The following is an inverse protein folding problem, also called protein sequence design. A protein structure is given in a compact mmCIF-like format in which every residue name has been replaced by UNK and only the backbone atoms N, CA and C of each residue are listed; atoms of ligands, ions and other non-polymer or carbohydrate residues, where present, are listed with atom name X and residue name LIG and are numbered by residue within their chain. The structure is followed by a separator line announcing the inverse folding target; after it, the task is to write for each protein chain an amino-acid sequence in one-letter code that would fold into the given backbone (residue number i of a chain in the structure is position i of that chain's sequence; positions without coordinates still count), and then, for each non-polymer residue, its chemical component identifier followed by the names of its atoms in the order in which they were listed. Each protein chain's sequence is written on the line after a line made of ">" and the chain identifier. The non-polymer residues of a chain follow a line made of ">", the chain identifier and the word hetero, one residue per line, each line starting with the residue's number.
data_IF_467406143466
#
_entry.id   IF_467406143466
#
_cell.length_a   1.000
_cell.length_b   1.000
_cell.length_c   1.000
_cell.angle_alpha   90.00
_cell.angle_beta   90.00
_cell.angle_gamma   90.00
#
_symmetry.space_group_name_H-M   'P 1'
#
loop_
_entity.id
_entity.type
_entity.pdbx_description
1 polymer ?
#
# COMPACT_ATOMS: atom_id res chain seq x y z
N UNK A 1 -21.87 -48.29 -16.96
CA UNK A 1 -21.77 -46.40 -17.39
C UNK A 1 -20.91 -45.63 -16.98
N UNK A 2 -19.64 -45.57 -17.67
CA UNK A 2 -18.69 -44.41 -16.96
C UNK A 2 -19.35 -43.15 -17.35
N UNK A 3 -19.53 -42.60 -16.13
CA UNK A 3 -19.56 -41.30 -15.68
C UNK A 3 -18.89 -40.66 -16.50
N UNK A 4 -18.96 -39.83 -17.61
CA UNK A 4 -18.19 -38.79 -18.30
C UNK A 4 -17.81 -37.51 -17.14
N UNK A 5 -16.39 -37.54 -16.75
CA UNK A 5 -15.77 -36.35 -16.34
C UNK A 5 -16.05 -35.30 -17.08
N UNK A 6 -17.28 -34.45 -16.89
CA UNK A 6 -16.94 -33.43 -17.77
C UNK A 6 -15.89 -32.32 -17.01
N UNK A 7 -14.87 -32.56 -16.93
CA UNK A 7 -13.63 -31.83 -16.55
C UNK A 7 -13.41 -30.37 -17.27
N UNK A 8 -14.44 -29.11 -17.12
CA UNK A 8 -14.31 -28.21 -18.39
C UNK A 8 -13.37 -27.78 -18.14
N UNK A 9 -13.13 -27.59 -19.57
CA UNK A 9 -11.85 -27.14 -20.07
C UNK A 9 -11.09 -25.94 -19.64
N UNK A 10 -10.34 -25.66 -18.08
CA UNK A 10 -9.98 -24.52 -18.11
C UNK A 10 -8.69 -23.84 -18.41
N UNK A 11 -8.29 -22.66 -18.41
CA UNK A 11 -7.13 -22.11 -19.62
C UNK A 11 -6.62 -21.99 -18.93
N UNK A 12 -6.59 -21.95 -17.08
CA UNK A 12 -5.55 -21.94 -16.28
C UNK A 12 -5.86 -23.62 -15.37
N UNK A 13 -5.07 -24.46 -14.44
CA UNK A 13 -4.82 -25.29 -13.59
C UNK A 13 -5.91 -24.75 -12.66
N UNK A 14 -7.30 -25.79 -12.45
CA UNK A 14 -8.06 -25.52 -11.14
C UNK A 14 -7.67 -25.68 -9.91
N UNK A 15 -6.66 -25.09 -9.54
CA UNK A 15 -6.43 -25.14 -8.35
C UNK A 15 -7.39 -25.37 -6.91
N UNK A 16 -7.59 -25.92 -5.95
CA UNK A 16 -8.27 -25.03 -4.72
C UNK A 16 -7.74 -24.06 -3.81
N UNK A 17 -8.42 -23.51 -3.11
CA UNK A 17 -7.96 -22.47 -2.39
C UNK A 17 -7.47 -23.31 -0.93
N UNK A 18 -6.90 -22.74 -0.28
CA UNK A 18 -6.13 -23.53 0.86
C UNK A 18 -6.82 -22.54 1.96
N UNK A 19 -7.67 -23.90 3.29
CA UNK A 19 -8.23 -23.19 4.48
C UNK A 19 -9.11 -22.25 4.41
N UNK A 20 -10.26 -22.79 3.27
CA UNK A 20 -11.70 -22.46 3.18
C UNK A 20 -12.21 -23.13 4.11
N UNK A 21 -13.38 -21.90 4.80
CA UNK A 21 -14.06 -22.20 5.87
C UNK A 21 -13.51 -22.01 7.09
N UNK A 22 -12.55 -21.78 7.12
CA UNK A 22 -11.27 -20.96 8.47
C UNK A 22 -10.81 -19.94 8.19
N UNK A 23 -10.21 -19.19 9.46
CA UNK A 23 -9.73 -18.17 9.81
C UNK A 23 -8.45 -17.80 8.97
N UNK A 24 -7.99 -19.00 9.09
CA UNK A 24 -6.60 -19.30 8.02
C UNK A 24 -6.89 -19.53 6.82
N UNK A 25 -7.93 -19.07 6.04
CA UNK A 25 -8.13 -19.10 4.52
C UNK A 25 -6.55 -18.46 3.84
N UNK A 26 -6.70 -19.05 2.14
CA UNK A 26 -5.75 -18.49 1.40
C UNK A 26 -6.06 -16.58 1.05
N UNK A 27 -4.60 -16.49 0.80
CA UNK A 27 -5.21 -14.64 -0.09
C UNK A 27 -4.69 -14.67 -1.47
N UNK A 28 -5.60 -14.01 -1.84
CA UNK A 28 -5.23 -14.13 -3.53
C UNK A 28 -3.83 -14.25 -3.75
N UNK A 29 -3.05 -13.25 -3.41
CA UNK A 29 -1.89 -13.41 -3.87
C UNK A 29 -1.11 -14.68 -3.72
N UNK A 30 -1.55 -15.41 -2.85
CA UNK A 30 -0.75 -16.70 -2.05
C UNK A 30 -1.37 -17.65 -3.58
N UNK A 31 -2.31 -17.41 -3.78
CA UNK A 31 -3.07 -18.46 -4.70
C UNK A 31 -2.84 -18.29 -5.75
N UNK A 32 -2.29 -16.90 -6.50
CA UNK A 32 -1.80 -16.40 -7.47
C UNK A 32 -0.53 -16.98 -7.77
N UNK A 33 0.36 -17.47 -6.71
CA UNK A 33 1.85 -17.42 -6.68
C UNK A 33 1.81 -19.18 -6.96
N UNK A 34 0.97 -19.88 -6.11
CA UNK A 34 0.52 -21.31 -6.36
C UNK A 34 0.58 -21.32 -7.93
N UNK A 35 -0.58 -20.52 -8.33
CA UNK A 35 -1.20 -20.78 -10.11
C UNK A 35 0.44 -20.45 -10.87
N UNK A 36 0.68 -19.85 -10.35
CA UNK A 36 2.14 -19.47 -11.37
C UNK A 36 3.44 -20.74 -10.99
N UNK A 37 3.52 -21.36 -10.18
CA UNK A 37 4.06 -22.43 -9.69
C UNK A 37 3.59 -23.74 -10.28
N UNK A 38 2.36 -23.60 -10.28
CA UNK A 38 1.80 -25.06 -11.12
C UNK A 38 1.94 -24.83 -12.35
N UNK A 39 2.36 -23.80 -13.01
CA UNK A 39 2.08 -23.58 -14.56
C UNK A 39 3.55 -23.61 -14.93
N UNK A 40 4.77 -23.37 -13.98
CA UNK A 40 6.08 -23.05 -14.30
C UNK A 40 6.50 -22.25 -15.00
N UNK A 41 5.76 -21.03 -14.43
CA UNK A 41 5.85 -19.60 -15.08
C UNK A 41 6.15 -18.74 -14.05
N UNK A 42 6.85 -17.47 -14.65
CA UNK A 42 7.32 -16.42 -13.40
C UNK A 42 5.77 -15.42 -13.19
N UNK A 43 5.59 -15.05 -11.75
CA UNK A 43 4.51 -14.39 -11.25
C UNK A 43 3.97 -13.17 -12.40
N UNK A 44 5.25 -12.42 -12.84
CA UNK A 44 5.26 -11.43 -13.93
C UNK A 44 4.78 -12.78 -15.08
N UNK A 45 4.91 -13.65 -15.78
CA UNK A 45 4.42 -13.56 -17.37
C UNK A 45 3.18 -13.92 -16.90
N UNK A 46 2.60 -14.73 -16.17
CA UNK A 46 1.18 -14.92 -15.62
C UNK A 46 0.31 -13.72 -15.61
N UNK A 47 1.03 -12.77 -14.56
CA UNK A 47 0.05 -11.05 -14.94
C UNK A 47 -0.10 -10.65 -15.65
N UNK A 48 0.92 -10.99 -16.77
CA UNK A 48 0.73 -9.90 -18.16
C UNK A 48 -0.27 -10.61 -19.19
N UNK A 49 -0.01 -12.04 -19.19
CA UNK A 49 -1.29 -13.31 -19.64
C UNK A 49 -2.57 -13.01 -18.78
N UNK A 50 -2.81 -12.69 -17.92
CA UNK A 50 -4.36 -12.37 -17.46
C UNK A 50 -4.43 -11.07 -17.86
N UNK A 51 -3.46 -9.63 -17.61
CA UNK A 51 -3.77 -8.35 -18.01
C UNK A 51 -4.05 -7.98 -19.76
N UNK A 52 -3.89 -9.29 -20.47
CA UNK A 52 -3.90 -8.77 -22.16
C UNK A 52 -5.84 -9.56 -21.62
N UNK A 53 -5.73 -10.61 -21.64
CA UNK A 53 -7.14 -10.86 -21.21
C UNK A 53 -8.10 -10.59 -20.83
N UNK A 54 -8.08 -9.75 -19.62
CA UNK A 54 -9.05 -8.16 -19.50
C UNK A 54 -9.06 -7.04 -19.68
N UNK A 55 -8.34 -7.12 -21.44
CA UNK A 55 -8.42 -5.41 -21.94
C UNK A 55 -7.79 -4.39 -21.19
N UNK A 56 -6.94 -4.93 -20.15
CA UNK A 56 -6.60 -3.87 -19.22
C UNK A 56 -5.26 -3.27 -20.03
N UNK A 57 -4.85 -2.18 -19.70
CA UNK A 57 -3.84 -1.48 -20.40
C UNK A 57 -2.98 -1.16 -18.84
N UNK A 58 -2.11 -2.11 -19.16
CA UNK A 58 -1.11 -2.19 -17.85
C UNK A 58 0.52 -1.62 -18.62
N UNK A 59 0.88 -0.68 -17.76
CA UNK A 59 2.23 -0.22 -17.55
C UNK A 59 3.24 -1.13 -17.55
N UNK A 60 3.92 -1.13 -18.34
CA UNK A 60 5.21 -2.24 -18.43
C UNK A 60 5.97 -1.97 -17.03
N UNK A 61 5.42 -1.07 -16.33
CA UNK A 61 5.92 -0.92 -14.88
C UNK A 61 5.47 -1.51 -13.74
N UNK A 62 4.08 -1.70 -14.10
CA UNK A 62 3.10 -1.90 -13.27
C UNK A 62 3.05 -3.58 -12.19
N UNK A 63 3.57 -3.81 -11.58
CA UNK A 63 3.93 -5.15 -10.90
C UNK A 63 3.15 -6.10 -10.16
N UNK A 64 2.78 -7.29 -10.45
CA UNK A 64 1.53 -7.68 -9.84
C UNK A 64 1.77 -7.75 -8.18
N UNK A 65 2.33 -7.48 -7.70
CA UNK A 65 2.33 -6.93 -6.20
C UNK A 65 1.85 -5.08 -5.25
N UNK A 66 1.96 -4.84 -6.79
CA UNK A 66 1.23 -3.68 -6.46
C UNK A 66 -0.03 -3.18 -6.81
N UNK A 67 -0.71 -4.18 -7.13
CA UNK A 67 -2.01 -4.37 -7.51
C UNK A 67 -3.00 -4.44 -6.31
N UNK A 68 -2.50 -4.89 -5.55
CA UNK A 68 -3.29 -5.25 -3.75
C UNK A 68 -4.06 -5.93 -3.66
N UNK A 69 -3.60 -6.95 -4.29
CA UNK A 69 -4.97 -7.98 -4.92
C UNK A 69 -5.69 -8.74 -3.55
N UNK A 70 -5.49 -8.24 -2.42
CA UNK A 70 -6.42 -8.72 -0.95
C UNK A 70 -6.99 -7.98 -0.97
N UNK A 71 -7.21 -6.60 -1.67
CA UNK A 71 -7.98 -5.78 -0.87
C UNK A 71 -9.40 -5.47 -1.28
N UNK A 72 -10.00 -4.28 -1.10
CA UNK A 72 -11.24 -3.99 -1.72
C UNK A 72 -11.54 -2.91 -2.69
N UNK A 73 -10.75 -3.08 -3.01
CA UNK A 73 -10.43 -1.88 -4.36
C UNK A 73 -10.97 -3.11 -5.94
N UNK A 74 -11.56 -2.03 -6.81
CA UNK A 74 -11.81 -2.75 -8.16
C UNK A 74 -10.51 -3.63 -8.88
N UNK A 75 -9.25 -3.35 -8.80
CA UNK A 75 -7.97 -4.15 -8.90
C UNK A 75 -8.06 -5.80 -8.36
N UNK A 76 -8.54 -5.40 -7.03
CA UNK A 76 -9.15 -6.84 -6.18
C UNK A 76 -10.64 -7.96 -6.88
N UNK A 77 -11.17 -7.19 -7.40
CA UNK A 77 -12.21 -7.18 -7.60
C UNK A 77 -12.58 -8.06 -9.21
N UNK A 78 -11.46 -6.74 -10.19
CA UNK A 78 -11.41 -7.77 -11.63
C UNK A 78 -10.59 -8.87 -11.55
N UNK A 79 -9.48 -8.80 -10.97
CA UNK A 79 -8.16 -9.61 -10.56
C UNK A 79 -8.96 -11.13 -10.35
N UNK A 80 -9.92 -11.63 -8.69
CA UNK A 80 -10.82 -12.20 -8.59
C UNK A 80 -11.48 -12.86 -9.63
N UNK A 81 -12.73 -11.90 -10.23
CA UNK A 81 -13.10 -12.26 -11.31
C UNK A 81 -12.49 -12.94 -12.49
N UNK A 82 -11.53 -12.61 -13.22
CA UNK A 82 -10.31 -13.30 -14.40
C UNK A 82 -10.25 -14.50 -13.89
N UNK A 83 -9.32 -15.09 -12.62
CA UNK A 83 -9.25 -15.92 -12.23
C UNK A 83 -9.79 -16.05 -12.16
N UNK A 84 -10.89 -16.38 -11.38
CA UNK A 84 -12.15 -17.37 -11.67
C UNK A 84 -12.83 -17.77 -12.31
N UNK A 85 -12.86 -17.06 -13.36
CA UNK A 85 -13.22 -17.41 -15.03
C UNK A 85 -12.09 -18.53 -15.51
N UNK A 86 -10.60 -18.18 -15.39
CA UNK A 86 -9.60 -18.93 -16.22
C UNK A 86 -9.49 -19.52 -15.68
N UNK A 87 -9.18 -20.07 -14.09
CA UNK A 87 -9.53 -21.29 -13.43
C UNK A 87 -10.75 -22.48 -13.37
N UNK A 88 -11.66 -21.76 -14.22
CA UNK A 88 -13.25 -22.20 -13.38
C UNK A 88 -13.02 -23.02 -11.72
N UNK A 89 -12.87 -21.67 -11.00
CA UNK A 89 -12.64 -22.14 -9.57
C UNK A 89 -13.34 -21.04 -9.16
N UNK A 90 -14.76 -21.32 -8.53
CA UNK A 90 -15.90 -20.32 -8.41
C UNK A 90 -15.07 -19.26 -7.03
N UNK A 91 -15.73 -18.59 -6.67
CA UNK A 91 -15.80 -17.44 -5.47
C UNK A 91 -14.04 -16.93 -5.17
N UNK A 92 -13.05 -16.69 -5.94
CA UNK A 92 -12.38 -16.18 -5.74
C UNK A 92 -12.15 -15.06 -5.12
N UNK A 93 -12.50 -14.11 -5.17
CA UNK A 93 -13.64 -13.08 -3.97
C UNK A 93 -13.46 -13.50 -2.87
N UNK A 94 -13.58 -14.44 -2.03
CA UNK A 94 -13.67 -14.58 -1.23
C UNK A 94 -12.30 -14.91 -0.37
N UNK A 95 -10.79 -14.91 -1.33
CA UNK A 95 -9.69 -14.74 -0.94
C UNK A 95 -9.12 -13.05 -0.85
N UNK A 96 -10.06 -12.28 -0.77
CA UNK A 96 -10.11 -11.04 -0.55
C UNK A 96 -10.88 -10.23 0.69
N UNK A 97 -10.76 -8.68 0.57
CA UNK A 97 -11.57 -8.58 1.82
C UNK A 97 -12.68 -7.72 1.43
N UNK A 98 -12.96 -8.29 -0.20
CA UNK A 98 -14.29 -7.47 -1.01
C UNK A 98 -15.25 -7.66 -0.79
N UNK A 99 -15.74 -8.69 -0.11
CA UNK A 99 -16.77 -8.99 0.83
C UNK A 99 -17.14 -7.38 1.22
N UNK A 100 -16.72 -7.24 2.23
CA UNK A 100 -16.51 -5.75 3.27
C UNK A 100 -16.50 -5.02 2.88
N UNK A 101 -16.49 -3.90 1.19
CA UNK A 101 -16.09 -2.99 0.32
C UNK A 101 -17.36 -2.54 0.79
N UNK A 102 -18.69 -2.19 1.34
CA UNK A 102 -19.64 -1.58 1.27
C UNK A 102 -19.39 -1.15 2.81
N UNK A 103 -18.97 -1.45 3.88
CA UNK A 103 -18.81 -1.17 5.50
C UNK A 103 -17.36 -0.43 5.70
N UNK A 104 -16.44 -0.66 5.12
CA UNK A 104 -15.04 0.00 5.50
C UNK A 104 -14.88 0.68 4.06
N UNK A 105 -14.26 1.45 4.72
CA UNK A 105 -13.94 2.64 3.45
C UNK A 105 -12.63 2.33 2.90
N UNK A 106 -12.92 2.56 1.66
CA UNK A 106 -12.20 2.36 0.76
C UNK A 106 -10.10 2.69 0.85
N UNK A 107 -10.05 3.70 1.23
CA UNK A 107 -8.73 4.08 2.28
C UNK A 107 -8.72 3.98 3.53
N UNK A 108 -10.06 3.16 4.13
CA UNK A 108 -9.64 2.44 5.86
C UNK A 108 -9.01 1.27 5.63
N UNK A 109 -9.07 0.32 4.62
CA UNK A 109 -8.16 -1.03 4.57
C UNK A 109 -6.96 -0.72 3.88
N UNK A 110 -6.07 -0.94 5.09
CA UNK A 110 -4.67 -0.84 4.62
C UNK A 110 -4.35 -2.37 4.77
N UNK A 111 -3.52 -2.19 3.55
CA UNK A 111 -3.20 -4.32 2.89
C UNK A 111 -1.45 -3.65 3.23
N UNK A 112 -0.61 -4.07 3.85
CA UNK A 112 0.35 -4.73 3.77
C UNK A 112 1.64 -4.34 2.71
N UNK A 113 2.31 -3.35 2.82
CA UNK A 113 3.05 -3.27 1.26
C UNK A 113 4.09 -4.26 1.34
N UNK A 114 4.65 -5.08 2.55
CA UNK A 114 5.85 -5.68 2.36
C UNK A 114 4.55 -6.88 3.04
N UNK A 115 5.58 -8.56 2.58
CA UNK A 115 4.84 -9.40 2.80
C UNK A 115 4.83 -9.93 4.25
N UNK A 116 4.28 -10.01 5.26
CA UNK A 116 4.61 -10.99 6.42
C UNK A 116 4.03 -12.11 6.76
N UNK A 117 4.26 -12.98 7.66
CA UNK A 117 4.13 -14.03 7.74
C UNK A 117 4.70 -15.00 9.35
N UNK A 118 4.25 -15.88 9.87
CA UNK A 118 4.37 -16.31 10.90
C UNK A 118 5.07 -17.64 10.17
N UNK A 119 6.39 -17.98 11.12
CA UNK A 119 7.34 -18.50 10.71
C UNK A 119 6.35 -19.97 11.74
N UNK A 120 5.91 -19.93 12.73
CA UNK A 120 5.31 -21.00 12.65
C UNK A 120 4.23 -21.79 12.37
N UNK A 121 3.60 -20.81 11.70
CA UNK A 121 2.38 -21.44 10.76
C UNK A 121 2.98 -22.38 9.58
N UNK A 122 3.96 -21.65 8.83
CA UNK A 122 4.74 -22.13 7.97
C UNK A 122 5.19 -23.52 8.54
N UNK A 123 5.82 -23.97 9.46
CA UNK A 123 6.03 -25.05 9.96
C UNK A 123 5.11 -25.68 10.86
N UNK A 124 4.23 -25.68 11.14
CA UNK A 124 3.32 -26.27 11.52
C UNK A 124 2.39 -26.66 10.24
N UNK A 125 2.21 -25.98 9.26
CA UNK A 125 1.72 -26.63 7.79
C UNK A 125 2.67 -27.72 6.91
N UNK A 126 4.05 -27.38 6.80
CA UNK A 126 4.40 -28.49 6.52
C UNK A 126 5.15 -29.50 7.62
N UNK A 127 5.00 -30.09 8.87
CA UNK A 127 4.56 -30.71 9.66
C UNK A 127 3.55 -31.59 9.47
N UNK A 128 2.40 -31.20 8.91
CA UNK A 128 1.06 -31.75 8.79
C UNK A 128 1.24 -32.07 6.92
N UNK A 129 1.96 -32.41 6.47
CA UNK A 129 2.22 -32.47 5.10
C UNK A 129 1.60 -31.86 4.39
N UNK A 130 1.22 -30.43 5.13
CA UNK A 130 1.05 -29.26 3.86
C UNK A 130 1.61 -28.34 3.08
N UNK A 131 1.22 -28.13 1.93
CA UNK A 131 2.13 -26.65 1.16
C UNK A 131 1.83 -25.76 2.12
N UNK A 132 2.94 -24.79 2.47
CA UNK A 132 2.94 -23.50 2.89
C UNK A 132 2.09 -22.49 2.59
N UNK A 133 1.43 -21.67 2.94
CA UNK A 133 0.42 -20.26 1.87
C UNK A 133 0.68 -19.01 2.55
N UNK A 134 0.65 -17.90 2.19
CA UNK A 134 0.33 -16.68 2.61
C UNK A 134 -1.50 -16.86 2.86
N UNK A 135 -1.64 -16.80 4.29
CA UNK A 135 -2.86 -16.65 4.72
C UNK A 135 -3.49 -15.47 4.66
N UNK A 136 -4.83 -14.69 4.20
CA UNK A 136 -5.74 -13.70 4.09
C UNK A 136 -5.31 -12.15 5.22
N UNK A 137 -6.27 -13.12 6.64
CA UNK A 137 -5.55 -12.35 7.50
C UNK A 137 -4.10 -11.68 7.88
N UNK A 138 -3.01 -11.98 7.17
CA UNK A 138 -1.45 -11.46 7.50
C UNK A 138 -1.55 -10.22 6.07
N UNK A 139 -2.41 -10.03 5.20
CA UNK A 139 -2.42 -8.91 4.42
C UNK A 139 -3.37 -7.47 4.95
N UNK A 140 -3.58 -7.80 6.11
CA UNK A 140 -4.49 -6.38 6.68
C UNK A 140 -2.99 -5.98 7.31
N UNK A 141 -3.02 -4.97 7.20
CA UNK A 141 -1.91 -4.22 8.24
C UNK A 141 -1.97 -3.77 9.68
N UNK A 142 -3.40 -3.64 9.76
CA UNK A 142 -4.05 -4.44 11.52
C UNK A 142 -3.28 -5.44 12.21
N UNK A 143 -3.11 -6.47 11.39
CA UNK A 143 -2.61 -8.01 12.17
C UNK A 143 -0.63 -7.55 11.99
N UNK A 144 -0.52 -7.67 13.07
CA UNK A 144 1.03 -7.59 12.99
C UNK A 144 1.63 -9.03 13.85
N UNK A 145 0.66 -9.17 14.52
CA UNK A 145 0.82 -10.56 15.66
C UNK A 145 -0.25 -12.06 14.82
N UNK A 146 0.27 -13.26 15.00
CA UNK A 146 -0.17 -14.28 14.77
C UNK A 146 -1.13 -14.63 16.42
N UNK A 147 -2.65 -14.60 15.80
CA UNK A 147 -3.24 -14.55 16.68
C UNK A 147 -2.87 -16.53 17.41
N UNK A 148 -3.02 -17.42 16.59
CA UNK A 148 -2.61 -18.82 16.86
C UNK A 148 -1.83 -19.23 17.80
N UNK A 149 -0.61 -18.76 17.03
CA UNK A 149 0.59 -19.03 17.95
C UNK A 149 1.35 -17.73 19.08
N UNK A 150 0.64 -16.65 19.11
CA UNK A 150 0.81 -15.35 19.86
C UNK A 150 2.65 -14.94 19.16
N UNK A 151 2.66 -15.02 18.43
CA UNK A 151 4.32 -14.42 17.86
C UNK A 151 4.31 -13.17 16.92
N UNK A 152 4.66 -12.59 16.82
CA UNK A 152 4.90 -11.33 16.00
C UNK A 152 5.34 -11.84 14.53
N UNK A 153 4.32 -11.31 13.50
CA UNK A 153 4.68 -11.53 12.01
C UNK A 153 6.00 -11.20 11.79
N UNK A 154 6.34 -11.99 11.07
CA UNK A 154 7.93 -11.41 10.76
C UNK A 154 8.21 -11.04 9.29
N UNK A 155 8.61 -9.72 8.34
CA UNK A 155 8.84 -9.24 7.62
C UNK A 155 9.70 -9.58 6.56
N UNK A 156 11.04 -10.34 7.30
CA UNK A 156 12.50 -10.75 6.93
C UNK A 156 12.79 -12.38 7.08
N UNK A 157 13.56 -12.43 6.26
CA UNK A 157 14.54 -13.92 6.11
C UNK A 157 15.06 -14.13 7.35
N UNK A 158 14.37 -14.91 8.43
CA UNK A 158 15.42 -15.49 9.45
C UNK A 158 16.86 -16.08 8.95
N UNK A 159 16.89 -16.42 8.15
CA UNK A 159 18.41 -16.78 7.05
C UNK A 159 19.15 -16.01 6.78
N UNK A 160 18.59 -15.02 6.01
CA UNK A 160 19.76 -14.23 5.24
C UNK A 160 19.14 -12.51 5.30
N UNK A 161 18.25 -12.50 6.27
CA UNK A 161 18.26 -10.94 6.83
C UNK A 161 17.22 -9.88 5.94
N UNK A 162 17.30 -10.67 4.30
CA UNK A 162 16.76 -9.50 3.23
C UNK A 162 15.27 -9.49 4.05
N UNK A 163 14.22 -8.10 3.64
CA UNK A 163 12.88 -8.10 3.39
C UNK A 163 12.34 -8.05 2.47
N UNK A 164 10.75 -8.07 2.40
CA UNK A 164 10.17 -8.16 1.11
C UNK A 164 10.12 -9.72 0.39
N UNK A 165 10.38 -10.25 0.96
CA UNK A 165 10.38 -11.77 1.13
C UNK A 165 9.40 -12.42 -0.26
N UNK A 166 8.35 -11.94 -0.60
CA UNK A 166 6.93 -11.86 -1.08
C UNK A 166 7.09 -11.16 -2.67
N UNK A 167 7.33 -9.63 -2.34
CA UNK A 167 6.87 -8.81 -3.12
C UNK A 167 7.99 -8.07 -4.00
N UNK A 168 9.00 -9.21 -4.97
CA UNK A 168 9.47 -8.07 -5.57
C UNK A 168 10.56 -9.38 -6.63
N UNK A 169 10.21 -11.10 -6.24
CA UNK A 169 10.70 -11.71 -7.01
C UNK A 169 9.84 -12.20 -8.76
N UNK A 170 10.61 -12.73 -9.77
CA UNK A 170 9.95 -13.64 -10.49
C UNK A 170 9.52 -14.71 -10.16
N UNK A 171 9.75 -15.12 -9.12
CA UNK A 171 9.27 -16.60 -8.64
C UNK A 171 8.75 -16.38 -7.32
N UNK A 172 7.54 -16.85 -6.63
CA UNK A 172 7.36 -16.85 -5.35
C UNK A 172 6.95 -17.66 -4.87
N UNK A 173 7.49 -18.90 -3.69
CA UNK A 173 7.03 -20.23 -3.68
C UNK A 173 6.83 -19.68 -2.04
N UNK A 174 5.26 -19.62 -1.51
CA UNK A 174 4.75 -19.44 -0.33
C UNK A 174 5.50 -20.46 1.12
N UNK A 175 6.03 -19.70 1.43
CA UNK A 175 6.70 -20.69 2.51
C UNK A 175 8.64 -20.50 2.30
N UNK A 176 8.87 -19.74 1.24
CA UNK A 176 10.66 -19.89 0.67
C UNK A 176 11.09 -18.56 0.97
N UNK A 177 12.24 -18.42 1.19
CA UNK A 177 12.69 -16.91 0.49
C UNK A 177 12.86 -16.77 -0.78
N UNK A 178 12.65 -16.30 -1.34
CA UNK A 178 12.74 -15.55 -2.79
C UNK A 178 14.51 -15.10 -2.70
N UNK A 179 15.37 -14.72 -2.34
CA UNK A 179 16.40 -14.55 -2.18
C UNK A 179 17.55 -15.46 -2.10
N UNK A 180 17.07 -16.61 -0.85
CA UNK A 180 17.89 -17.39 -0.25
C UNK A 180 17.95 -18.73 -0.51
N UNK A 181 16.08 -19.12 -0.81
CA UNK A 181 15.71 -20.36 -1.26
C UNK A 181 15.66 -20.93 0.19
N UNK A 182 15.82 -20.70 1.33
CA UNK A 182 15.57 -21.25 2.52
C UNK A 182 14.11 -21.25 2.79
N UNK A 183 13.88 -22.00 4.02
CA UNK A 183 12.58 -22.43 4.43
C UNK A 183 12.47 -21.09 5.86
N UNK A 184 11.04 -20.61 5.79
CA UNK A 184 10.43 -19.66 6.16
C UNK A 184 10.61 -19.68 7.78
N UNK A 185 9.76 -21.08 7.60
CA UNK A 185 9.24 -21.71 9.03
C UNK A 185 10.40 -22.07 9.89
N UNK A 186 9.49 -21.77 11.34
CA UNK A 186 10.93 -22.18 12.36
C UNK A 186 10.12 -23.28 13.54
N UNK A 187 10.44 -24.26 13.77
CA UNK A 187 9.92 -24.90 15.04
C UNK A 187 10.37 -24.02 16.11
N UNK A 188 9.40 -24.37 17.19
CA UNK A 188 9.06 -23.38 18.20
C UNK A 188 9.60 -23.77 19.50
N UNK A 189 10.80 -22.54 19.26
CA UNK A 189 11.62 -22.18 20.68
C UNK A 189 10.99 -20.63 20.27
N UNK A 190 9.61 -20.42 20.62
CA UNK A 190 9.46 -18.75 21.48
C UNK A 190 10.82 -18.42 22.64
N UNK A 191 11.20 -17.31 22.21
CA UNK A 191 11.58 -16.69 23.33
C UNK A 191 10.74 -16.05 24.30
N UNK A 192 10.89 -16.63 25.60
CA UNK A 192 9.64 -16.59 27.16
C UNK A 192 9.22 -15.28 27.48
N UNK A 193 10.17 -14.64 27.08
CA UNK A 193 10.30 -13.01 26.90
C UNK A 193 9.83 -11.74 26.28
N UNK A 194 9.49 -11.99 25.24
CA UNK A 194 8.48 -11.32 24.26
C UNK A 194 6.81 -11.31 24.39
N UNK A 195 6.29 -10.72 25.79
CA UNK A 195 4.98 -10.12 25.89
C UNK A 195 4.28 -9.27 24.79
N UNK A 196 3.54 -10.16 24.45
CA UNK A 196 2.82 -9.45 23.30
C UNK A 196 1.65 -8.57 23.79
N UNK A 197 1.33 -7.71 23.40
CA UNK A 197 -0.15 -6.70 23.17
C UNK A 197 -0.79 -7.54 22.93
N UNK A 198 -2.18 -7.32 24.33
CA UNK A 198 -3.15 -8.36 24.04
C UNK A 198 -4.37 -7.59 23.22
N UNK A 199 -4.38 -6.34 23.25
CA UNK A 199 -5.30 -5.69 22.59
C UNK A 199 -4.69 -6.11 20.81
N UNK A 200 -3.20 -6.46 20.43
CA UNK A 200 -2.80 -6.24 19.29
C UNK A 200 -3.39 -8.07 18.89
N UNK A 201 -3.27 -9.17 19.88
CA UNK A 201 -3.53 -10.58 19.65
C UNK A 201 -5.25 -10.19 19.37
N UNK A 202 -6.22 -9.71 20.30
CA UNK A 202 -7.27 -9.44 20.22
C UNK A 202 -7.49 -8.56 18.93
N UNK A 203 -7.42 -8.28 18.29
CA UNK A 203 -7.34 -7.40 16.68
C UNK A 203 -6.98 -8.52 15.76
N UNK A 204 -6.28 -9.25 16.01
CA UNK A 204 -5.64 -10.26 14.56
C UNK A 204 -6.86 -11.79 15.06
N UNK A 205 -7.29 -11.73 15.94
CA UNK A 205 -8.57 -12.51 16.23
C UNK A 205 -9.59 -11.93 15.72
N UNK A 206 -10.04 -10.55 15.76
CA UNK A 206 -10.90 -10.41 15.34
C UNK A 206 -10.97 -10.39 13.77
N UNK A 207 -9.90 -9.76 13.29
CA UNK A 207 -10.10 -10.25 11.60
C UNK A 207 -9.78 -11.36 11.02
N UNK A 208 -9.22 -12.34 11.55
CA UNK A 208 -9.85 -13.80 11.62
C UNK A 208 -10.75 -14.36 11.63
N UNK A 209 -11.44 -13.65 12.87
CA UNK A 209 -13.34 -14.16 12.64
C UNK A 209 -13.94 -13.08 11.17
N UNK A 210 -13.46 -12.07 10.89
CA UNK A 210 -14.50 -11.63 10.05
C UNK A 210 -13.67 -12.16 8.81
N UNK A 211 -12.49 -12.82 8.46
CA UNK A 211 -11.95 -13.63 7.23
C UNK A 211 -12.84 -15.20 6.98
N UNK A 212 -12.86 -15.61 8.14
CA UNK A 212 -13.91 -16.82 8.26
C UNK A 212 -15.48 -16.58 7.98
N UNK A 213 -15.92 -15.25 8.62
CA UNK A 213 -17.44 -14.97 8.39
C UNK A 213 -17.69 -14.56 7.02
N UNK A 214 -17.05 -14.12 6.00
CA UNK A 214 -17.22 -13.58 4.78
C UNK A 214 -17.28 -15.35 4.07
N UNK A 215 -16.82 -16.17 4.53
CA UNK A 215 -17.08 -17.49 3.73
C UNK A 215 -18.45 -17.65 3.85
N UNK A 216 -19.00 -17.47 4.24
CA UNK A 216 -20.55 -18.02 4.98
C UNK A 216 -21.48 -16.68 4.61
N UNK A 217 -21.21 -15.54 4.31
CA UNK A 217 -21.93 -14.43 4.05
C UNK A 217 -23.07 -14.59 2.79
N UNK A 218 -23.92 -14.57 3.44
CA UNK A 218 -25.26 -15.29 2.53
C UNK A 218 -25.70 -13.69 1.49
N UNK A 219 -24.99 -12.57 1.99
CA UNK A 219 -25.36 -11.20 1.10
C UNK A 219 -24.07 -10.49 1.35
N UNK A 220 -23.20 -9.55 0.60
CA UNK A 220 -22.76 -8.30 1.03
C UNK A 220 -23.69 -7.33 2.18
N UNK A 221 -22.51 -7.58 2.92
CA UNK A 221 -23.04 -6.05 4.15
C UNK A 221 -23.14 -4.98 3.56
N UNK A 222 -24.71 -4.29 4.27
CA UNK A 222 -24.46 -2.92 3.33
C UNK A 222 -24.45 -1.54 4.60
N UNK A 223 -23.98 -1.02 4.06
CA UNK A 223 -23.64 0.42 4.53
C UNK A 223 -25.07 0.61 5.92
N UNK A 224 -26.05 0.95 5.53
CA UNK A 224 -27.01 0.76 6.24
C UNK A 224 -27.58 0.40 7.43
N UNK A 225 -26.93 -0.80 7.21
CA UNK A 225 -26.96 -2.44 8.21
C UNK A 225 -25.83 -1.60 9.22
N UNK A 226 -24.95 -1.55 9.07
CA UNK A 226 -23.65 -1.06 9.60
C UNK A 226 -23.88 0.38 10.18
N UNK A 227 -24.77 1.25 9.80
CA UNK A 227 -24.84 2.73 10.40
C UNK A 227 -25.87 2.15 11.76
N UNK A 228 -26.91 1.31 11.21
CA UNK A 228 -28.17 1.13 12.14
C UNK A 228 -27.62 0.41 13.44
N UNK A 229 -26.46 -0.59 13.47
CA UNK A 229 -25.66 -1.28 14.42
C UNK A 229 -24.76 -0.34 15.25
N UNK A 230 -24.46 0.88 14.60
CA UNK A 230 -23.38 1.97 15.06
C UNK A 230 -24.47 2.88 16.17
N UNK A 231 -25.87 2.97 15.53
CA UNK A 231 -26.83 3.89 15.94
C UNK A 231 -27.44 3.32 17.35
N UNK A 232 -28.00 1.60 17.08
CA UNK A 232 -28.24 0.85 18.19
C UNK A 232 -27.01 1.55 19.62
N UNK A 233 -26.23 1.09 19.11
CA UNK A 233 -24.66 1.35 20.03
C UNK A 233 -24.86 2.41 20.71
N UNK A 234 -25.01 3.80 20.26
CA UNK A 234 -24.78 4.63 20.65
C UNK A 234 -26.24 5.15 21.28
N UNK A 235 -27.15 4.51 21.14
CA UNK A 235 -28.39 4.86 21.71
C UNK A 235 -28.35 3.59 23.32
N UNK A 236 -27.90 2.44 23.17
CA UNK A 236 -27.83 1.86 24.21
C UNK A 236 -26.54 2.12 25.36
N UNK A 237 -25.66 2.28 25.34
CA UNK A 237 -24.08 2.64 25.31
C UNK A 237 -24.22 3.94 25.70
N UNK A 238 -24.37 5.34 24.92
CA UNK A 238 -23.94 6.69 25.16
C UNK A 238 -25.55 7.20 25.10
N UNK A 239 -26.65 6.65 25.49
CA UNK A 239 -27.89 7.27 26.01
C UNK A 239 -28.27 7.96 24.28
N UNK A 240 -27.84 7.94 23.23
CA UNK A 240 -27.94 8.48 21.65
C UNK A 240 -26.46 9.53 21.59
N UNK A 241 -25.99 9.44 22.37
CA UNK A 241 -25.08 10.98 22.47
C UNK A 241 -23.92 10.78 21.37
N UNK A 242 -24.24 10.94 20.35
CA UNK A 242 -22.41 10.58 19.61
C UNK A 242 -21.30 11.49 20.43
N UNK A 243 -21.55 12.75 20.57
CA UNK A 243 -20.28 13.09 20.98
C UNK A 243 -19.54 12.30 22.57
N UNK A 244 -20.59 11.38 23.03
CA UNK A 244 -19.96 10.56 24.08
C UNK A 244 -19.28 9.55 23.55
N UNK A 245 -19.74 8.94 22.46
CA UNK A 245 -19.38 7.87 21.85
C UNK A 245 -18.36 7.93 20.72
N UNK A 246 -17.86 9.46 20.24
CA UNK A 246 -16.83 9.54 19.86
C UNK A 246 -15.64 9.65 20.34
N UNK A 247 -15.77 10.21 21.64
CA UNK A 247 -14.51 10.65 22.74
C UNK A 247 -13.96 9.23 23.06
N UNK A 248 -15.32 8.09 23.29
CA UNK A 248 -15.32 6.81 24.08
C UNK A 248 -14.21 6.32 22.92
N UNK A 249 -13.96 5.96 21.79
CA UNK A 249 -13.75 5.05 20.77
C UNK A 249 -12.24 6.00 19.91
N UNK A 250 -11.97 7.31 20.89
CA UNK A 250 -11.42 8.76 20.32
C UNK A 250 -11.03 9.29 18.76
N UNK A 251 -12.25 9.53 18.39
CA UNK A 251 -12.56 9.84 17.14
C UNK A 251 -13.04 11.46 17.31
N UNK A 252 -12.78 12.22 15.86
CA UNK A 252 -13.52 13.59 15.95
C UNK A 252 -15.01 13.60 16.03
N UNK A 253 -15.59 14.49 16.35
CA UNK A 253 -17.48 14.34 16.73
C UNK A 253 -17.79 14.68 14.79
N UNK A 254 -17.09 15.02 13.83
CA UNK A 254 -17.23 15.39 12.48
C UNK A 254 -17.53 13.71 11.99
N UNK A 255 -16.17 13.61 12.42
CA UNK A 255 -16.18 12.01 11.47
C UNK A 255 -17.39 10.76 11.83
N UNK A 256 -17.74 10.63 13.38
CA UNK A 256 -18.77 10.02 13.52
C UNK A 256 -20.25 10.99 12.82
N UNK A 257 -20.48 12.13 12.78
CA UNK A 257 -21.73 12.67 11.90
C UNK A 257 -21.90 12.33 10.60
N UNK A 258 -20.42 12.35 10.00
CA UNK A 258 -20.38 12.02 8.66
C UNK A 258 -20.67 10.50 8.42
N UNK A 259 -20.44 9.51 9.71
CA UNK A 259 -20.60 8.03 8.87
C UNK A 259 -22.59 8.61 9.49
N UNK A 260 -23.21 8.86 10.14
CA UNK A 260 -24.28 8.37 10.94
C UNK A 260 -25.35 9.67 9.49
N UNK A 261 -24.67 10.42 9.05
CA UNK A 261 -25.57 11.40 7.94
C UNK A 261 -25.36 11.72 6.77
N UNK A 262 -23.73 11.65 6.51
CA UNK A 262 -22.95 11.65 5.11
C UNK A 262 -22.77 9.90 4.98
N UNK A 263 -22.32 10.12 3.66
CA UNK A 263 -21.87 9.00 3.07
C UNK A 263 -20.48 8.49 3.14
N UNK A 264 -20.01 9.10 4.66
CA UNK A 264 -18.55 8.01 4.80
C UNK A 264 -19.07 6.67 5.56
N UNK A 265 -18.12 5.89 5.53
CA UNK A 265 -17.82 4.68 6.48
C UNK A 265 -16.42 4.80 7.30
N UNK A 266 -16.65 3.81 8.41
CA UNK A 266 -15.50 3.85 9.33
C UNK A 266 -14.25 3.22 8.64
N UNK A 267 -13.04 3.13 9.27
CA UNK A 267 -12.05 2.58 8.55
C UNK A 267 -12.29 1.56 9.40
N UNK A 268 -11.03 0.05 9.16
CA UNK A 268 -10.91 -1.02 9.44
C UNK A 268 -10.60 -0.70 10.86
N UNK A 269 -9.68 0.16 11.47
CA UNK A 269 -8.67 0.59 12.55
C UNK A 269 -10.10 1.24 13.56
N UNK A 270 -10.56 1.95 12.46
CA UNK A 270 -12.25 2.71 13.64
C UNK A 270 -13.28 1.82 14.03
N UNK A 271 -13.08 0.84 13.33
CA UNK A 271 -14.22 -0.55 13.13
C UNK A 271 -13.99 -1.50 14.60
N UNK A 272 -12.50 -1.97 14.43
CA UNK A 272 -12.03 -2.55 15.75
C UNK A 272 -12.04 -1.63 17.09
N UNK A 273 -11.81 -0.52 16.82
CA UNK A 273 -12.16 0.37 17.88
C UNK A 273 -13.74 0.44 18.70
N UNK A 274 -14.95 0.47 17.61
CA UNK A 274 -15.81 0.43 17.66
C UNK A 274 -15.65 -0.89 18.57
N UNK A 275 -15.81 -1.72 17.81
CA UNK A 275 -15.69 -3.17 18.26
C UNK A 275 -15.16 -3.45 19.80
N UNK A 276 -13.81 -2.90 19.93
CA UNK A 276 -13.34 -3.13 21.77
C UNK A 276 -13.87 -2.62 22.81
N UNK A 277 -14.77 -1.30 22.25
CA UNK A 277 -15.48 -0.36 23.19
C UNK A 277 -16.31 -0.51 23.25
N UNK A 278 -17.65 -1.30 22.42
CA UNK A 278 -18.88 -1.80 22.81
C UNK A 278 -19.00 -3.18 23.29
N UNK A 279 -17.70 -4.01 23.03
CA UNK A 279 -17.72 -5.60 23.67
C UNK A 279 -19.02 -6.63 22.22
N UNK A 280 -19.08 -5.70 21.02
CA UNK A 280 -19.45 -6.49 20.04
C UNK A 280 -18.57 -7.07 18.84
N UNK A 281 -18.27 -7.76 18.36
CA UNK A 281 -17.39 -8.75 17.49
C UNK A 281 -17.28 -7.68 16.27
N UNK A 282 -16.42 -7.45 15.65
CA UNK A 282 -15.98 -7.13 14.16
C UNK A 282 -17.01 -7.35 13.48
N UNK A 283 -17.31 -8.65 13.65
CA UNK A 283 -18.40 -9.46 12.65
C UNK A 283 -20.06 -8.80 12.25
N UNK A 284 -19.98 -8.65 13.92
CA UNK A 284 -21.56 -8.31 14.73
C UNK A 284 -21.84 -7.09 13.80
N UNK A 285 -20.60 -6.07 14.27
CA UNK A 285 -20.65 -4.40 13.70
C UNK A 285 -20.77 -4.30 12.51
N UNK A 286 -20.02 -5.02 11.66
CA UNK A 286 -20.19 -4.87 9.96
C UNK A 286 -21.28 -5.51 9.41
N UNK A 287 -21.91 -6.17 9.64
CA UNK A 287 -22.93 -7.39 8.73
C UNK A 287 -24.23 -6.48 9.43
N UNK A 288 -24.02 -5.56 10.43
CA UNK A 288 -25.14 -5.31 11.13
C UNK A 288 -26.09 -6.12 11.82
N UNK A 289 -25.77 -6.94 12.59
CA UNK A 289 -26.68 -8.23 13.25
C UNK A 289 -25.79 -8.58 14.52
N UNK A 290 -26.74 -7.51 15.41
CA UNK A 290 -26.69 -7.76 16.95
C UNK A 290 -27.61 -8.04 17.98
N UNK A 291 -28.33 -9.48 17.07
CA UNK A 291 -29.02 -10.37 17.50
C UNK A 291 -28.98 -10.69 18.84
N UNK A 292 -27.56 -11.30 18.76
CA UNK A 292 -26.57 -11.76 19.85
C UNK A 292 -25.51 -10.75 20.72
N UNK A 293 -26.11 -9.47 20.81
CA UNK A 293 -25.08 -8.40 21.03
C UNK A 293 -25.98 -8.28 22.71
N UNK A 294 -25.10 -7.83 23.86
CA UNK A 294 -25.60 -7.26 25.10
C UNK A 294 -24.60 -6.64 25.44
N UNK A 295 -25.62 -4.99 25.66
CA UNK A 295 -24.88 -4.10 26.34
C UNK A 295 -24.07 -4.40 27.11
N UNK A 296 -22.64 -4.22 27.34
CA UNK A 296 -21.65 -4.74 28.45
C UNK A 296 -21.96 -3.70 30.01
N UNK A 297 -22.41 -4.46 30.87
CA UNK A 297 -22.45 -3.81 31.96
C UNK A 297 -21.53 -3.07 32.66
N UNK A 298 -21.27 -1.90 33.02
CA UNK A 298 -19.99 -1.12 33.13
C UNK A 298 -19.90 -1.88 34.83
N UNK A 299 -19.60 -2.77 35.41
CA UNK A 299 -18.84 -2.66 36.54
C UNK A 299 -18.06 -1.51 37.27
N UNK A 300 -18.47 -0.83 38.06
CA UNK A 300 -17.53 -0.01 38.39
C UNK A 300 -15.97 -0.59 38.69
N UNK A 301 -15.22 -1.11 38.12
CA UNK A 301 -13.89 -0.96 38.46
C UNK A 301 -13.28 -0.02 38.88
N UNK A 302 -12.10 -0.35 40.39
CA UNK A 302 -11.63 0.21 40.92
C UNK A 302 -10.73 1.18 39.99
N UNK A 303 -10.91 2.67 40.05
CA UNK A 303 -10.43 3.78 39.05
C UNK A 303 -8.63 4.00 39.62
N UNK A 304 -8.50 3.29 38.66
CA UNK A 304 -6.88 3.54 38.76
C UNK A 304 -7.11 4.77 38.08
N UNK A 305 -6.33 5.84 39.15
CA UNK A 305 -5.78 6.90 38.46
C UNK A 305 -4.67 7.08 37.89
N UNK A 306 -4.57 6.69 36.41
CA UNK A 306 -3.24 6.74 35.65
C UNK A 306 -3.52 7.89 35.38
N UNK A 307 -2.55 8.88 35.36
CA UNK A 307 -1.70 10.12 34.63
C UNK A 307 -1.87 9.78 33.18
N UNK A 308 -3.27 10.65 32.73
CA UNK A 308 -3.60 10.39 31.63
C UNK A 308 -3.05 11.61 30.65
N UNK A 309 -2.40 10.85 29.26
CA UNK A 309 -1.41 11.48 28.66
C UNK A 309 -2.30 13.54 28.35
N UNK A 310 -2.12 14.36 28.58
CA UNK A 310 -3.09 15.60 28.42
C UNK A 310 -3.46 15.70 27.32
N UNK A 311 -4.73 16.07 27.17
CA UNK A 311 -5.87 16.17 26.00
C UNK A 311 -4.85 16.94 25.48
N UNK A 312 -4.38 16.72 24.00
CA UNK A 312 -3.73 17.91 22.82
C UNK A 312 -4.81 18.66 23.23
N UNK A 313 -4.99 20.55 23.75
CA UNK A 313 -5.10 21.63 23.87
C UNK A 313 -5.55 21.80 22.17
N UNK A 314 -6.68 21.86 22.06
CA UNK A 314 -6.52 22.39 20.55
C UNK A 314 -6.24 23.83 20.55
N UNK A 315 -5.25 23.71 19.81
CA UNK A 315 -4.55 24.96 19.27
C UNK A 315 -5.55 26.14 18.81
N UNK A 316 -6.01 27.40 19.65
CA UNK A 316 -6.70 28.10 19.44
C UNK A 316 -6.70 28.56 17.83
N UNK A 317 -7.96 28.69 17.42
CA UNK A 317 -7.55 29.28 16.09
C UNK A 317 -7.04 30.34 15.46
N UNK A 318 -5.77 30.47 15.20
CA UNK A 318 -5.03 31.72 15.16
C UNK A 318 -5.68 32.82 13.76
N UNK A 319 -6.47 33.68 14.11
CA UNK A 319 -6.42 34.61 13.37
C UNK A 319 -5.81 35.23 12.58
N UNK A 320 -5.23 34.78 11.32
CA UNK A 320 -3.82 35.50 10.62
C UNK A 320 -4.00 36.54 10.04
N UNK A 321 -3.73 37.89 9.93
CA UNK A 321 -3.85 38.48 8.65
C UNK A 321 -2.95 37.83 7.42
N UNK A 322 -4.34 38.15 6.65
CA UNK A 322 -4.00 37.69 4.93
C UNK A 322 -3.13 38.55 4.33
N UNK A 323 -3.72 39.45 4.70
CA UNK A 323 -3.13 41.26 4.19
C UNK A 323 -1.57 40.84 4.19
N UNK A 324 -0.62 40.71 5.39
CA UNK A 324 0.59 40.99 5.49
C UNK A 324 0.54 39.50 4.63
N UNK A 325 0.44 38.37 5.25
CA UNK A 325 0.98 37.35 4.53
C UNK A 325 0.99 37.63 2.76
N UNK A 326 0.21 38.16 2.17
CA UNK A 326 0.26 38.42 0.93
C UNK A 326 1.30 39.44 0.37
N UNK A 327 1.38 40.14 1.24
CA UNK A 327 2.48 41.04 1.13
C UNK A 327 4.13 40.43 1.39
N UNK A 328 4.03 39.67 2.14
CA UNK A 328 5.27 38.83 2.42
C UNK A 328 5.50 37.86 1.63
N UNK A 329 4.44 37.35 0.73
CA UNK A 329 4.57 36.55 -0.56
C UNK A 329 5.33 37.00 -1.57
N UNK A 330 4.18 38.32 -1.74
CA UNK A 330 4.91 39.60 -3.08
C UNK A 330 6.85 39.60 -2.88
N UNK A 331 6.82 39.68 -1.74
CA UNK A 331 8.21 40.54 -1.23
C UNK A 331 9.26 38.81 -1.89
N UNK A 332 8.42 37.59 -1.70
CA UNK A 332 9.19 36.43 -1.93
C UNK A 332 9.30 36.17 -3.51
N UNK A 333 8.44 36.73 -4.52
CA UNK A 333 8.35 36.75 -5.48
C UNK A 333 9.98 38.01 -6.08
N UNK A 334 10.35 38.81 -5.25
CA UNK A 334 11.31 39.79 -5.88
C UNK A 334 12.43 39.59 -5.50
N UNK A 335 12.42 38.18 -4.47
CA UNK A 335 14.25 37.52 -4.55
C UNK A 335 15.21 37.39 -5.10
N UNK A 336 16.50 37.75 -5.11
CA UNK A 336 17.42 37.03 -6.11
C UNK A 336 17.36 35.68 -6.13
N UNK A 337 17.09 35.06 -5.53
CA UNK A 337 16.71 33.30 -5.69
C UNK A 337 15.79 32.92 -5.21
N UNK A 338 14.98 32.17 -6.11
CA UNK A 338 13.73 31.86 -5.83
C UNK A 338 13.61 31.02 -5.10
N UNK A 339 12.45 30.69 -4.20
CA UNK A 339 12.38 29.81 -3.06
C UNK A 339 11.29 28.55 -3.29
N UNK A 340 11.14 27.90 -3.34
CA UNK A 340 9.54 27.00 -3.41
C UNK A 340 8.78 27.10 -2.20
N UNK A 341 7.55 26.68 -2.88
CA UNK A 341 6.08 27.22 -2.30
C UNK A 341 6.38 26.60 -1.29
N UNK A 342 6.97 25.31 -0.40
CA UNK A 342 7.47 24.55 1.20
C UNK A 342 8.58 25.32 1.87
N UNK A 343 9.02 26.45 1.09
CA UNK A 343 10.01 26.93 2.02
C UNK A 343 9.26 28.33 2.55
N UNK A 344 8.38 28.55 1.50
CA UNK A 344 7.89 29.98 1.46
C UNK A 344 6.88 29.35 2.81
N UNK A 345 6.37 28.35 2.80
CA UNK A 345 4.96 27.85 3.81
C UNK A 345 6.12 27.86 5.09
N UNK A 346 7.11 27.35 5.27
CA UNK A 346 7.93 27.32 6.10
C UNK A 346 8.57 28.41 7.01
N UNK A 347 8.74 29.37 6.44
CA UNK A 347 9.04 30.71 6.66
C UNK A 347 8.04 31.60 7.03
N UNK A 348 6.57 31.76 6.43
CA UNK A 348 5.90 31.97 6.98
C UNK A 348 4.88 31.46 8.25
N UNK A 349 5.36 29.92 8.30
CA UNK A 349 4.43 28.60 9.36
C UNK A 349 3.52 28.70 9.21
N UNK A 350 2.85 28.13 7.69
CA UNK A 350 1.84 28.17 7.01
C UNK A 350 2.24 26.40 5.91
N UNK A 351 0.72 25.97 6.40
CA UNK A 351 0.43 25.01 5.37
C UNK A 351 0.29 25.12 4.10
N UNK A 352 1.40 24.53 2.96
CA UNK A 352 1.30 24.93 1.54
C UNK A 352 -0.14 24.71 1.20
N UNK A 353 -1.22 23.71 1.75
CA UNK A 353 -1.75 23.28 1.28
C UNK A 353 -3.23 24.66 1.53
N UNK A 354 -2.50 25.83 2.50
CA UNK A 354 -3.47 26.73 3.12
C UNK A 354 -3.04 28.01 1.94
N UNK A 355 -1.81 27.96 1.90
CA UNK A 355 -1.50 29.21 0.80
C UNK A 355 -2.51 29.20 -0.73
N UNK A 356 -2.46 28.02 -0.68
CA UNK A 356 -3.33 27.21 -2.16
C UNK A 356 -4.78 27.95 -2.22
N UNK A 357 -5.19 27.36 -1.29
CA UNK A 357 -6.86 27.98 -0.89
C UNK A 357 -6.89 28.76 -0.91
N UNK A 358 -5.81 30.20 0.00
CA UNK A 358 -6.51 31.47 -0.09
C UNK A 358 -5.71 32.56 -1.07
N UNK A 359 -4.18 32.48 -1.34
CA UNK A 359 -3.27 33.19 -1.61
C UNK A 359 -2.75 32.24 -3.07
N UNK A 360 -3.79 32.12 -3.95
CA UNK A 360 -3.78 30.90 -5.13
C UNK A 360 -2.67 31.22 -6.45
N UNK A 361 -3.23 32.75 -6.51
CA UNK A 361 -2.28 33.25 -7.15
C UNK A 361 -1.07 33.85 -7.28
N UNK A 362 -0.27 34.21 -6.16
CA UNK A 362 0.77 34.50 -5.65
C UNK A 362 1.77 33.12 -5.32
N UNK A 363 1.17 32.06 -5.08
CA UNK A 363 1.67 31.05 -4.79
C UNK A 363 1.60 29.93 -5.75
N UNK A 364 1.07 29.87 -6.92
CA UNK A 364 1.82 29.60 -7.98
C UNK A 364 2.32 30.14 -8.90
N UNK A 365 2.63 31.84 -8.74
CA UNK A 365 3.55 32.62 -9.55
C UNK A 365 4.65 32.48 -9.36
N UNK A 366 4.51 32.02 -7.29
CA UNK A 366 6.44 31.47 -7.02
C UNK A 366 6.13 29.68 -7.17
N UNK A 367 6.05 29.16 -7.37
CA UNK A 367 6.02 27.96 -7.89
C UNK A 367 6.17 27.93 -9.72
N UNK A 368 5.64 28.94 -10.51
CA UNK A 368 6.25 29.31 -11.49
C UNK A 368 7.96 29.59 -12.01
N UNK A 369 8.51 30.19 -11.05
CA UNK A 369 9.57 31.25 -10.81
C UNK A 369 10.62 30.12 -10.45
N UNK A 370 10.13 29.13 -9.38
CA UNK A 370 11.13 27.90 -8.94
C UNK A 370 11.00 27.17 -10.21
N UNK A 371 10.27 26.53 -11.12
CA UNK A 371 10.66 25.76 -11.72
C UNK A 371 11.34 26.49 -12.82
N UNK A 372 10.52 27.63 -13.71
CA UNK A 372 12.02 28.20 -14.87
C UNK A 372 13.28 28.20 -14.19
N UNK A 373 13.50 28.77 -13.02
CA UNK A 373 14.75 28.90 -12.61
C UNK A 373 15.82 27.17 -12.37
N UNK A 374 14.75 26.26 -12.43
CA UNK A 374 15.07 25.05 -12.46
C UNK A 374 15.67 24.42 -13.92
N UNK A 375 14.81 25.01 -15.03
CA UNK A 375 15.24 25.29 -16.18
C UNK A 375 16.11 25.58 -16.62
N UNK A 376 15.81 26.64 -16.07
CA UNK A 376 17.76 27.30 -16.80
C UNK A 376 18.59 27.16 -16.68
N UNK A 377 18.72 26.75 -14.92
CA UNK A 377 20.03 25.78 -14.09
C UNK A 377 20.04 24.44 -15.14
N UNK A 378 19.12 23.38 -15.36
CA UNK A 378 19.25 22.32 -16.49
C UNK A 378 20.25 22.72 -17.68
N UNK A 379 19.58 23.95 -18.28
CA UNK A 379 20.02 24.15 -19.75
C UNK A 379 21.22 24.47 -19.42
N UNK A 380 21.68 25.45 -18.33
CA UNK A 380 23.34 25.86 -17.89
C UNK A 380 24.27 24.51 -18.11
N UNK A 381 23.89 23.74 -17.43
CA UNK A 381 24.11 22.45 -16.74
C UNK A 381 24.50 21.43 -18.03
N UNK A 382 23.78 21.30 -19.22
CA UNK A 382 23.71 20.88 -20.68
C UNK A 382 24.79 21.48 -21.08
N UNK A 383 24.75 22.92 -21.35
CA UNK A 383 25.44 23.82 -22.54
C UNK A 383 27.25 23.61 -21.61
N UNK A 384 27.43 23.36 -20.03
CA UNK A 384 28.34 23.14 -19.26
C UNK A 384 29.00 21.62 -19.80
N UNK A 385 27.89 20.85 -19.55
CA UNK A 385 28.30 19.43 -20.07
C UNK A 385 28.93 19.10 -21.68
N UNK A 386 28.18 19.95 -22.35
CA UNK A 386 28.22 19.46 -23.70
C UNK A 386 29.78 19.46 -24.11
N UNK A 387 30.55 20.12 -23.60
CA UNK A 387 32.42 20.40 -24.55
C UNK A 387 32.80 18.51 -23.75
N UNK A 388 32.23 18.01 -23.00
CA UNK A 388 32.60 17.23 -22.10
C UNK A 388 32.37 16.29 -22.74
N UNK A 389 30.89 16.00 -22.99
CA UNK A 389 30.50 14.72 -23.77
C UNK A 389 30.87 14.76 -24.86
N UNK A 390 31.14 15.53 -26.00
CA UNK A 390 31.52 15.41 -27.22
C UNK A 390 32.96 14.97 -27.30
N UNK A 391 34.04 15.43 -26.57
CA UNK A 391 35.57 14.60 -26.90
C UNK A 391 35.09 13.53 -26.15
N UNK A 392 34.33 12.78 -25.35
CA UNK A 392 34.27 11.97 -24.54
C UNK A 392 33.53 10.86 -25.77
N UNK A 393 32.86 11.68 -26.57
CA UNK A 393 32.03 10.09 -28.28
C UNK A 393 33.52 10.26 -29.01
N UNK A 394 34.52 11.56 -29.77
CA UNK A 394 35.48 11.58 -29.91
C UNK A 394 36.06 10.36 -29.79
N UNK A 395 36.59 10.67 -28.30
CA UNK A 395 37.76 9.55 -28.18
C UNK A 395 37.46 8.23 -27.71
N UNK A 396 35.96 8.37 -27.63
CA UNK A 396 35.07 6.61 -27.84
C UNK A 396 35.25 6.10 -29.06
N UNK A 397 35.02 6.76 -30.15
CA UNK A 397 35.05 6.52 -31.42
C UNK A 397 36.93 6.07 -32.17
N UNK A 398 37.45 6.85 -31.60
CA UNK A 398 39.22 6.50 -31.85
C UNK A 398 39.38 5.46 -31.67
N UNK A 399 38.88 5.00 -30.50
CA UNK A 399 39.18 3.37 -30.10
C UNK A 399 38.32 2.57 -30.76
N UNK A 400 37.28 2.89 -31.41
CA UNK A 400 36.83 1.85 -32.42
C UNK A 400 35.55 0.98 -31.80
N UNK A 401 35.17 1.83 -30.89
CA UNK A 401 34.13 1.40 -29.72
C UNK A 401 32.65 2.25 -29.62
N UNK A 402 31.36 1.55 -29.45
CA UNK A 402 30.54 2.02 -29.78
C UNK A 402 29.91 2.83 -28.28
N UNK A 403 29.88 3.99 -28.51
CA UNK A 403 29.54 5.06 -27.47
C UNK A 403 28.35 4.68 -26.85
N UNK A 404 28.79 4.06 -25.70
CA UNK A 404 27.50 3.50 -24.50
C UNK A 404 27.69 4.25 -23.31
N UNK A 405 26.33 3.82 -22.68
CA UNK A 405 26.32 5.01 -20.85
C UNK A 405 27.90 4.60 -20.38
N UNK A 406 28.17 3.73 -20.34
CA UNK A 406 29.44 2.91 -19.35
C UNK A 406 30.66 3.28 -19.69
N UNK A 407 30.36 3.80 -21.29
CA UNK A 407 32.42 4.25 -21.67
C UNK A 407 32.15 5.50 -21.41
N UNK A 408 30.40 6.23 -21.52
CA UNK A 408 30.37 8.23 -20.99
C UNK A 408 30.59 8.16 -19.35
N UNK A 409 30.61 7.35 -18.66
CA UNK A 409 30.37 7.49 -16.99
C UNK A 409 32.33 7.34 -17.09
N UNK A 410 32.83 6.07 -17.18
CA UNK A 410 34.28 5.76 -17.05
C UNK A 410 35.29 7.51 -17.50
N UNK A 411 34.69 8.38 -18.89
CA UNK A 411 35.61 9.27 -19.23
C UNK A 411 35.15 10.39 -18.82
N UNK A 412 33.95 10.49 -18.51
CA UNK A 412 33.50 12.01 -17.85
C UNK A 412 33.25 12.33 -16.52
N UNK A 413 33.83 13.19 -15.81
CA UNK A 413 33.62 13.36 -14.22
C UNK A 413 32.54 13.33 -13.98
N UNK A 414 31.98 12.73 -12.25
CA UNK A 414 31.17 12.26 -12.08
C UNK A 414 30.32 13.80 -11.54
N UNK A 415 31.01 15.16 -11.09
CA UNK A 415 30.72 16.28 -10.76
C UNK A 415 29.56 17.11 -12.38
N UNK A 416 30.27 16.81 -13.53
CA UNK A 416 29.52 17.32 -14.49
C UNK A 416 28.70 16.18 -15.35
N UNK A 417 28.25 15.05 -14.81
CA UNK A 417 27.07 14.08 -15.19
C UNK A 417 25.72 14.41 -13.90
N UNK A 418 26.15 14.36 -13.06
CA UNK A 418 24.97 14.33 -11.78
C UNK A 418 23.89 15.39 -11.83
N UNK A 419 24.12 16.54 -12.54
CA UNK A 419 23.43 17.63 -12.51
C UNK A 419 22.02 17.26 -13.99
N UNK A 420 22.43 16.58 -14.71
CA UNK A 420 21.67 16.04 -15.72
C UNK A 420 20.65 14.81 -15.22
N UNK A 421 19.84 15.73 -15.58
CA UNK A 421 18.12 14.57 -15.44
C UNK A 421 18.02 13.56 -15.96
N UNK A 422 18.53 13.72 -17.53
CA UNK A 422 18.31 12.79 -18.97
C UNK A 422 19.34 12.78 -19.82
N UNK A 423 20.74 11.88 -19.22
CA UNK A 423 21.66 11.52 -19.50
C UNK A 423 22.20 10.98 -20.75
N UNK A 424 21.26 9.69 -21.02
CA UNK A 424 20.70 9.23 -22.40
C UNK A 424 20.44 10.35 -23.44
N UNK A 425 19.15 11.13 -23.41
CA UNK A 425 18.57 11.70 -24.13
C UNK A 425 20.17 13.27 -24.85
N UNK A 426 20.90 13.46 -23.58
CA UNK A 426 21.82 14.48 -23.69
C UNK A 426 23.10 13.93 -24.64
N UNK A 427 23.10 12.27 -24.78
CA UNK A 427 23.93 11.73 -25.33
C UNK A 427 23.77 11.57 -27.09
N UNK A 428 22.55 11.05 -26.73
CA UNK A 428 21.90 11.11 -28.65
C UNK A 428 22.05 12.38 -29.00
N UNK A 429 21.29 13.95 -28.66
CA UNK A 429 21.23 14.65 -29.14
C UNK A 429 22.70 15.17 -29.66
N UNK A 430 24.06 15.15 -28.34
CA UNK A 430 25.58 14.82 -28.95
C UNK A 430 25.85 14.02 -30.07
N UNK A 431 25.55 12.40 -29.98
CA UNK A 431 25.81 12.11 -31.33
C UNK A 431 25.44 12.78 -32.06
N UNK A 432 23.88 13.12 -32.67
CA UNK A 432 23.08 13.16 -33.54
C UNK A 432 23.72 14.47 -34.51
N UNK A 433 24.33 15.56 -33.19
CA UNK A 433 25.48 16.89 -33.94
C UNK A 433 26.80 16.35 -34.82
N UNK A 434 27.25 15.38 -34.08
CA UNK A 434 28.66 15.25 -34.66
C UNK A 434 28.48 14.32 -35.70
N UNK A 435 27.33 13.16 -36.05
CA UNK A 435 26.90 12.35 -37.21
C UNK A 435 26.18 13.46 -38.33
N UNK A 436 26.28 14.91 -37.93
CA UNK A 436 25.55 15.89 -39.67
C UNK A 436 26.85 16.18 -40.11
N UNK A 437 26.96 15.64 -41.48
CA UNK A 437 27.85 15.86 -42.40
C UNK A 437 28.63 17.42 -42.98
N UNK A 438 28.26 17.99 -42.04
CA UNK A 438 29.15 19.45 -42.51
C UNK A 438 30.42 19.75 -41.34
N UNK A 439 30.37 19.07 -40.12
CA UNK A 439 31.51 18.87 -39.38
C UNK A 439 32.91 18.43 -39.99
N UNK A 440 32.57 17.88 -41.41
CA UNK A 440 34.38 17.58 -41.91
C UNK A 440 34.83 19.21 -42.86
N UNK A 441 34.69 20.07 -42.38
CA UNK A 441 35.51 21.34 -42.89
C UNK A 441 36.55 22.33 -42.29
N UNK A 442 36.60 21.85 -40.88
CA UNK A 442 37.35 23.04 -40.29
C UNK A 442 38.92 22.27 -39.01
N UNK A 443 39.08 21.60 -39.68
CA UNK A 443 39.84 20.92 -38.99
C UNK A 443 41.02 20.66 -40.47
N UNK A 444 41.26 21.00 -41.59
CA UNK A 444 41.92 21.40 -42.51
C UNK A 444 42.09 22.61 -42.56
N UNK A 445 42.43 23.75 -42.36
CA UNK A 445 43.72 25.06 -42.83
C UNK A 445 43.99 25.79 -41.60
#
# INVERSE_FOLDING_TARGET
>A
MNSVLNNPRSELHALQPLGEGTSDVESLPSYFCRLAVSHSVSTLALSRSIAQRIEHDVSHQFDWHQRRLASTCESAETWSAALSELTAVPNLDKLTFLSWQNVISRSGLSIVTRGQFCPSCFAEDLAKGRTPYFRLVWESAEVFVCSRHACSLETHCPHCGKDNIRHTAAYVVPGWCTHCGEFLGKEGEMPATASIDPAARWAARQIGELVHAQQTLASTPTRDNLINAISQIIEEMDNGQSALFARRIGVAKSTVHNWLKGDGTPTLKASLKIAAHSGASLTQLLSGDLSTWVCPQIEPQLILNLPQPKPRTRTVKRERNWAEIENQLQAFLVLPTPITVREAGRRLNIDPRLLYLRANMLTRQLGERWKEYLRRRQDEHVVNAWPHLEQACIDIWAEGKSVTLREVIARVPAPILAPLSNLLLNLKDVQSHLMRPDFESEAAK
#
